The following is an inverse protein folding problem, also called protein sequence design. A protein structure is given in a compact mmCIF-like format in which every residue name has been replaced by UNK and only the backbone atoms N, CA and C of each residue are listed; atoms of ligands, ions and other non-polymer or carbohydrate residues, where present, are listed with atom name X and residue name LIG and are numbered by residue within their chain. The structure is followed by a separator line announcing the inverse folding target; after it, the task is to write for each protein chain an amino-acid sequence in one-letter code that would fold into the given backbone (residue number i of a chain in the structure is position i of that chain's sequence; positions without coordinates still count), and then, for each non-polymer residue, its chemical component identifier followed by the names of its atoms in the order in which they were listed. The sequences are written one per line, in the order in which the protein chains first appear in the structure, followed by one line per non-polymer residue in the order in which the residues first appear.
data_IF_997236647418
#
_entry.id   IF_997236647418
#
_cell.length_a   1.000
_cell.length_b   1.000
_cell.length_c   1.000
_cell.angle_alpha   90.00
_cell.angle_beta   90.00
_cell.angle_gamma   90.00
#
_symmetry.space_group_name_H-M   'P 1'
#
loop_
_entity.id
_entity.type
_entity.pdbx_description
1 polymer ?
#
# COMPACT_ATOMS: atom_id res chain seq x y z
N UNK A 1 18.47 -22.21 -7.07
CA UNK A 1 18.24 -20.92 -6.59
C UNK A 1 16.92 -20.79 -7.77
N UNK A 2 15.50 -20.45 -7.28
CA UNK A 2 14.17 -20.59 -7.87
C UNK A 2 14.49 -19.69 -8.57
N UNK A 3 13.82 -18.87 -9.14
CA UNK A 3 13.54 -17.93 -10.36
C UNK A 3 13.14 -16.92 -9.53
N UNK A 4 13.49 -15.80 -9.81
CA UNK A 4 13.50 -14.01 -9.44
C UNK A 4 11.99 -13.71 -9.73
N UNK A 5 10.93 -13.51 -8.92
CA UNK A 5 9.76 -12.97 -9.08
C UNK A 5 10.06 -11.30 -10.11
N UNK A 6 9.92 -11.72 -11.27
CA UNK A 6 10.25 -10.37 -11.86
C UNK A 6 9.21 -9.35 -11.99
N UNK A 7 7.50 -9.87 -12.06
CA UNK A 7 6.35 -8.66 -12.00
C UNK A 7 6.13 -8.78 -10.29
N UNK A 8 6.42 -7.37 -9.81
CA UNK A 8 6.24 -7.51 -8.02
C UNK A 8 4.61 -6.40 -8.14
N UNK A 9 3.75 -7.26 -8.03
CA UNK A 9 2.29 -6.00 -7.56
C UNK A 9 2.53 -5.22 -6.65
N UNK A 10 2.27 -3.68 -6.58
CA UNK A 10 1.71 -2.82 -6.27
C UNK A 10 0.78 -2.45 -5.16
N UNK A 11 -0.54 -2.95 -6.61
CA UNK A 11 -1.55 -3.27 -5.45
C UNK A 11 -1.91 -4.77 -5.85
N UNK A 12 -1.88 -5.44 -4.73
CA UNK A 12 -2.29 -6.86 -4.63
C UNK A 12 -3.51 -7.64 -5.36
N UNK A 13 -3.47 -9.05 -6.34
CA UNK A 13 -3.73 -9.22 -7.36
C UNK A 13 -5.55 -9.96 -6.47
N UNK A 14 -5.22 -9.99 -5.40
CA UNK A 14 -6.60 -10.49 -4.63
C UNK A 14 -7.34 -9.48 -4.30
N UNK A 15 -7.36 -7.97 -4.67
CA UNK A 15 -8.00 -6.88 -4.49
C UNK A 15 -8.25 -6.47 -5.81
N UNK A 16 -7.36 -6.77 -6.33
CA UNK A 16 -7.77 -6.20 -8.30
C UNK A 16 -8.83 -7.33 -8.93
N UNK A 17 -8.86 -8.65 -8.74
CA UNK A 17 -10.00 -9.42 -8.58
C UNK A 17 -11.29 -8.85 -8.90
N UNK A 18 -11.55 -8.23 -7.94
CA UNK A 18 -13.29 -7.84 -7.44
C UNK A 18 -13.48 -6.75 -8.66
N UNK A 19 -12.36 -5.82 -9.20
CA UNK A 19 -12.89 -5.64 -10.40
C UNK A 19 -12.53 -6.26 -11.74
N UNK A 20 -12.67 -7.08 -11.77
CA UNK A 20 -13.06 -7.77 -13.17
C UNK A 20 -14.21 -7.92 -13.54
N UNK A 21 -14.51 -7.94 -14.81
CA UNK A 21 -16.05 -8.71 -15.11
C UNK A 21 -15.53 -10.04 -15.68
N UNK A 22 -16.88 -10.66 -15.80
CA UNK A 22 -17.37 -12.16 -15.73
C UNK A 22 -16.22 -12.90 -16.78
N UNK A 23 -15.36 -12.38 -17.50
CA UNK A 23 -14.75 -12.58 -18.64
C UNK A 23 -13.20 -12.37 -18.11
N UNK A 24 -13.14 -11.92 -16.74
CA UNK A 24 -11.89 -12.08 -15.87
C UNK A 24 -10.99 -10.54 -16.52
N UNK A 25 -11.78 -9.72 -17.24
CA UNK A 25 -10.91 -8.53 -17.64
C UNK A 25 -11.41 -7.35 -16.48
N UNK A 26 -10.38 -6.33 -16.01
CA UNK A 26 -10.37 -5.36 -15.71
C UNK A 26 -9.75 -4.11 -16.55
N UNK A 27 -10.92 -3.00 -16.24
CA UNK A 27 -10.82 -2.11 -17.32
C UNK A 27 -9.89 -0.94 -16.69
N UNK A 28 -8.69 -0.39 -17.72
CA UNK A 28 -7.91 0.75 -16.64
C UNK A 28 -7.92 2.21 -17.23
N UNK A 29 -8.04 3.08 -16.98
CA UNK A 29 -7.87 4.43 -17.07
C UNK A 29 -6.60 5.14 -16.97
N UNK A 30 -5.94 5.27 -18.00
CA UNK A 30 -4.46 6.13 -17.79
C UNK A 30 -4.68 7.55 -17.99
N UNK A 31 -4.75 8.32 -16.68
CA UNK A 31 -4.92 9.52 -16.63
C UNK A 31 -3.56 10.48 -17.29
N UNK A 32 -2.08 10.08 -17.84
CA UNK A 32 -1.54 10.58 -18.74
C UNK A 32 -1.93 10.78 -19.95
N UNK A 33 -2.08 9.78 -20.41
CA UNK A 33 -2.93 9.22 -21.93
C UNK A 33 -3.77 9.91 -22.08
N UNK A 34 -4.96 9.92 -21.04
CA UNK A 34 -6.14 10.71 -20.75
C UNK A 34 -6.65 9.25 -21.75
N UNK A 35 -6.29 7.68 -21.93
CA UNK A 35 -7.08 6.42 -22.50
C UNK A 35 -7.34 5.48 -21.50
N UNK A 36 -8.79 4.65 -21.99
CA UNK A 36 -9.30 3.70 -21.62
C UNK A 36 -8.40 2.28 -21.71
N UNK A 37 -8.04 1.14 -21.87
CA UNK A 37 -8.26 -0.06 -22.47
C UNK A 37 -8.48 -1.50 -21.28
N UNK A 38 -8.74 -2.06 -21.99
CA UNK A 38 -8.99 -3.49 -21.10
C UNK A 38 -7.95 -4.10 -21.00
N UNK A 39 -7.48 -4.89 -19.87
CA UNK A 39 -6.40 -5.47 -19.23
C UNK A 39 -6.47 -6.67 -18.82
N UNK A 40 -5.63 -7.34 -18.32
CA UNK A 40 -5.81 -8.57 -17.25
C UNK A 40 -4.99 -8.15 -16.16
N UNK A 41 -5.41 -8.40 -14.70
CA UNK A 41 -5.29 -8.26 -12.88
C UNK A 41 -3.17 -8.57 -13.39
N UNK A 42 -2.86 -9.56 -13.86
CA UNK A 42 -1.26 -9.80 -14.14
C UNK A 42 -0.78 -8.70 -14.55
N UNK A 43 -0.82 -8.00 -15.42
CA UNK A 43 -0.81 -7.27 -16.38
C UNK A 43 -1.30 -5.40 -16.10
N UNK A 44 -1.20 -5.54 -14.87
CA UNK A 44 -1.80 -4.22 -14.07
C UNK A 44 -0.98 -3.53 -12.53
N UNK A 45 -0.66 -2.45 -12.79
CA UNK A 45 0.00 -2.51 -10.82
C UNK A 45 0.62 -3.09 -10.32
N UNK A 46 1.59 -3.42 -11.16
CA UNK A 46 3.12 -4.16 -10.94
C UNK A 46 4.46 -3.37 -11.64
N UNK A 47 4.99 -3.30 -11.24
CA UNK A 47 6.29 -3.05 -11.77
C UNK A 47 7.76 -4.34 -11.91
N UNK A 48 8.63 -4.37 -12.47
CA UNK A 48 9.99 -4.86 -12.80
C UNK A 48 10.48 -5.23 -10.95
N UNK A 49 10.70 -6.14 -10.52
CA UNK A 49 11.81 -5.99 -9.08
C UNK A 49 11.51 -4.39 -8.14
N UNK A 50 10.10 -4.58 -8.25
CA UNK A 50 9.93 -3.22 -7.22
C UNK A 50 10.29 -2.95 -6.07
N UNK A 51 10.11 -4.41 -5.13
CA UNK A 51 11.07 -4.44 -3.89
C UNK A 51 12.53 -5.15 -3.36
N UNK A 52 12.77 -5.62 -4.79
CA UNK A 52 14.12 -6.17 -4.74
C UNK A 52 15.18 -5.18 -3.91
N UNK A 53 15.57 -6.01 -3.12
CA UNK A 53 16.53 -4.64 -2.08
C UNK A 53 17.87 -5.27 -1.67
N UNK A 54 18.57 -5.26 -2.47
CA UNK A 54 19.77 -6.06 -2.27
C UNK A 54 20.34 -5.58 -0.71
N UNK A 55 20.92 -4.84 0.14
CA UNK A 55 20.95 -4.60 1.18
C UNK A 55 20.38 -5.48 1.94
N UNK A 56 19.19 -5.95 2.17
CA UNK A 56 18.43 -6.97 2.78
C UNK A 56 18.47 -8.36 2.49
N UNK A 57 18.34 -8.58 0.80
CA UNK A 57 18.38 -9.76 0.08
C UNK A 57 19.69 -10.63 0.70
N UNK A 58 20.36 -9.66 0.49
CA UNK A 58 22.01 -10.52 0.43
C UNK A 58 22.61 -11.26 1.85
N UNK A 59 21.25 -10.33 2.95
CA UNK A 59 21.80 -11.13 4.09
C UNK A 59 20.44 -12.18 4.88
N UNK A 60 19.20 -11.73 4.20
CA UNK A 60 18.03 -12.65 5.00
C UNK A 60 17.48 -13.81 3.91
N UNK A 61 17.59 -13.21 2.45
CA UNK A 61 17.42 -13.93 1.43
C UNK A 61 16.95 -13.00 0.30
N UNK A 62 16.38 -13.89 -0.88
CA UNK A 62 16.09 -13.24 -2.10
C UNK A 62 14.85 -12.53 -2.29
N UNK A 63 15.13 -11.35 -2.33
CA UNK A 63 13.21 -10.95 -2.65
C UNK A 63 12.07 -11.54 -1.58
N UNK A 64 13.08 -11.03 -0.17
CA UNK A 64 12.72 -11.33 1.42
C UNK A 64 11.19 -10.43 1.12
N UNK A 65 11.00 -8.86 0.64
CA UNK A 65 10.17 -8.48 1.14
C UNK A 65 8.97 -9.00 -0.08
N UNK A 66 8.72 -9.07 -1.06
CA UNK A 66 7.72 -9.70 -2.28
C UNK A 66 7.55 -10.82 -2.04
N UNK A 67 8.40 -11.82 -0.98
CA UNK A 67 7.71 -12.96 -0.33
C UNK A 67 6.79 -13.10 1.02
N UNK A 68 7.28 -12.06 1.34
CA UNK A 68 6.79 -12.01 2.78
C UNK A 68 5.05 -11.41 2.54
N UNK A 69 5.13 -10.53 1.35
CA UNK A 69 3.71 -9.84 0.77
C UNK A 69 3.15 -11.22 0.65
N UNK A 70 3.85 -11.59 -0.31
CA UNK A 70 2.82 -12.84 -0.78
C UNK A 70 2.25 -13.60 0.16
N UNK A 71 3.24 -13.96 1.41
CA UNK A 71 2.39 -15.07 2.40
C UNK A 71 1.56 -14.44 2.90
N UNK A 72 1.60 -12.90 3.51
CA UNK A 72 0.43 -11.99 3.70
C UNK A 72 -0.65 -11.88 2.63
N UNK A 73 -0.63 -12.02 1.95
CA UNK A 73 -1.84 -12.03 1.25
C UNK A 73 -2.50 -13.16 0.71
N UNK A 74 -2.17 -14.14 1.39
CA UNK A 74 -2.57 -15.37 0.96
C UNK A 74 -4.03 -15.41 2.44
N UNK A 75 -3.26 -14.65 3.41
CA UNK A 75 -4.07 -15.05 4.55
C UNK A 75 -4.81 -13.53 4.70
N UNK A 76 -4.50 -12.37 3.80
CA UNK A 76 -5.82 -11.50 4.10
C UNK A 76 -6.83 -11.95 2.77
N UNK A 77 -6.28 -12.56 2.03
CA UNK A 77 -7.49 -12.94 0.48
C UNK A 77 -8.48 -13.86 1.32
N UNK A 78 -8.36 -14.83 2.44
CA UNK A 78 -9.50 -15.41 2.94
C UNK A 78 -10.30 -14.65 3.89
N UNK A 79 -9.89 -13.84 4.19
CA UNK A 79 -10.76 -12.73 5.11
C UNK A 79 -10.95 -11.53 4.93
N UNK A 80 -10.73 -10.88 3.32
CA UNK A 80 -11.82 -10.30 2.60
C UNK A 80 -12.51 -11.29 1.73
N UNK A 81 -12.58 -12.30 1.11
CA UNK A 81 -13.44 -13.06 0.93
C UNK A 81 -14.69 -13.22 1.86
N UNK A 82 -14.37 -13.32 3.04
CA UNK A 82 -15.47 -13.77 4.13
C UNK A 82 -15.98 -12.35 4.49
N UNK A 83 -15.07 -11.36 4.21
CA UNK A 83 -16.09 -10.04 4.44
C UNK A 83 -16.79 -9.49 3.67
N UNK A 84 -16.68 -10.37 2.36
CA UNK A 84 -17.78 -9.65 1.29
C UNK A 84 -18.52 -10.79 0.90
N UNK A 85 -18.13 -11.61 1.80
CA UNK A 85 -19.94 -12.82 1.39
C UNK A 85 -20.38 -12.26 2.77
N UNK A 86 -20.11 -11.85 4.10
CA UNK A 86 -20.66 -11.34 4.67
C UNK A 86 -21.79 -10.34 4.05
N UNK A 87 -21.00 -9.35 3.97
CA UNK A 87 -21.97 -7.84 3.73
C UNK A 87 -23.03 -8.31 2.34
N UNK A 88 -22.63 -9.04 1.07
CA UNK A 88 -23.72 -9.68 0.51
C UNK A 88 -24.62 -10.20 0.51
N UNK A 89 -24.47 -11.37 2.25
CA UNK A 89 -25.62 -11.71 2.68
C UNK A 89 -26.44 -10.46 3.80
N UNK A 90 -26.31 -9.91 3.83
CA UNK A 90 -26.58 -8.23 4.73
C UNK A 90 -26.58 -8.52 6.09
N UNK A 91 -24.95 -9.42 6.67
CA UNK A 91 -24.54 -10.01 7.66
C UNK A 91 -23.85 -8.54 8.38
N UNK A 92 -24.11 -8.04 9.33
CA UNK A 92 -23.53 -6.43 9.93
C UNK A 92 -22.98 -7.02 11.14
N UNK A 93 -22.28 -8.32 11.14
CA UNK A 93 -21.53 -9.14 12.12
C UNK A 93 -20.32 -8.11 12.48
N UNK A 94 -19.48 -7.63 13.32
CA UNK A 94 -18.43 -7.24 13.14
C UNK A 94 -17.52 -8.16 13.46
N UNK A 95 -16.20 -7.52 13.02
CA UNK A 95 -15.17 -8.82 13.37
C UNK A 95 -14.20 -8.62 14.17
N UNK A 96 -13.94 -10.22 14.45
CA UNK A 96 -12.86 -10.69 15.42
C UNK A 96 -12.19 -9.89 15.72
N UNK A 97 -11.29 -9.72 17.08
CA UNK A 97 -10.31 -9.03 17.27
C UNK A 97 -9.35 -9.22 16.00
N UNK A 98 -8.61 -10.62 16.08
CA UNK A 98 -7.79 -11.09 15.03
C UNK A 98 -8.10 -10.58 12.99
N UNK A 99 -9.60 -10.47 12.98
CA UNK A 99 -10.05 -9.95 11.72
C UNK A 99 -9.58 -8.32 11.64
N UNK A 100 -9.81 -8.03 12.66
CA UNK A 100 -9.61 -6.40 12.84
C UNK A 100 -8.09 -6.19 12.61
N UNK A 101 -6.92 -6.88 13.11
CA UNK A 101 -5.53 -6.71 13.03
C UNK A 101 -4.97 -7.22 12.05
N UNK A 102 -5.37 -8.52 11.32
CA UNK A 102 -5.22 -8.46 9.68
C UNK A 102 -5.79 -7.90 8.64
N UNK A 103 -6.81 -7.29 8.85
CA UNK A 103 -7.17 -6.19 8.10
C UNK A 103 -6.33 -4.62 7.90
N UNK A 104 -6.14 -4.19 9.51
CA UNK A 104 -5.36 -3.44 9.95
C UNK A 104 -3.96 -3.14 9.23
N UNK A 105 -3.40 -4.65 9.23
CA UNK A 105 -2.18 -4.87 8.65
C UNK A 105 -2.18 -4.41 7.05
N UNK A 106 -3.19 -5.31 6.66
CA UNK A 106 -3.63 -5.14 5.35
C UNK A 106 -3.45 -3.75 4.74
N UNK A 107 -4.36 -3.11 5.04
CA UNK A 107 -4.90 -1.56 5.04
C UNK A 107 -3.56 -0.84 5.11
N UNK A 108 -2.49 -0.80 6.22
CA UNK A 108 -1.50 -0.39 6.76
C UNK A 108 -0.36 -0.78 5.77
N UNK A 109 -0.17 -1.84 5.07
CA UNK A 109 0.84 -2.42 4.25
C UNK A 109 0.68 -1.83 2.91
N UNK A 110 -0.88 -2.13 2.51
CA UNK A 110 -1.26 -1.01 1.34
C UNK A 110 -0.71 -0.18 1.29
N UNK A 111 -0.92 1.06 2.12
CA UNK A 111 -0.48 2.36 2.08
C UNK A 111 1.00 2.68 1.61
N UNK A 112 1.77 1.84 2.16
CA UNK A 112 3.20 1.88 1.74
C UNK A 112 3.71 1.38 0.66
N UNK A 113 3.47 0.58 -0.09
CA UNK A 113 3.65 -0.85 -0.99
C UNK A 113 3.60 -0.04 -2.37
N UNK A 114 2.75 1.00 -2.74
CA UNK A 114 2.64 1.71 -3.73
C UNK A 114 3.80 2.61 -4.64
N UNK A 115 4.01 3.00 -5.64
CA UNK A 115 4.50 4.33 -6.35
C UNK A 115 4.36 5.61 -5.50
N UNK A 116 3.06 5.96 -5.07
CA UNK A 116 2.63 6.63 -4.90
C UNK A 116 3.01 7.35 -3.16
N UNK A 117 3.34 6.00 -2.45
CA UNK A 117 4.14 5.94 -1.38
C UNK A 117 5.30 6.31 -1.70
N UNK A 118 5.99 5.87 -2.18
CA UNK A 118 7.92 6.32 -2.51
C UNK A 118 7.92 7.60 -3.17
N UNK A 119 7.19 8.24 -3.83
CA UNK A 119 6.99 9.38 -3.92
C UNK A 119 6.68 10.48 -2.81
N UNK A 120 6.11 10.02 -1.82
CA UNK A 120 5.58 10.83 -0.38
C UNK A 120 6.78 10.76 0.21
N UNK A 121 7.54 9.39 0.50
CA UNK A 121 9.17 9.33 0.76
C UNK A 121 9.82 10.25 0.38
N UNK A 122 10.15 10.29 -0.52
CA UNK A 122 11.19 11.48 -1.54
C UNK A 122 10.56 12.93 -1.09
N UNK A 123 9.42 13.35 -1.36
CA UNK A 123 9.19 14.50 -0.82
C UNK A 123 9.05 14.81 0.85
N UNK A 124 9.08 13.65 1.45
CA UNK A 124 9.46 14.24 2.81
C UNK A 124 10.77 14.55 3.36
N UNK A 125 12.02 13.22 2.72
CA UNK A 125 13.15 13.67 2.40
C UNK A 125 13.74 15.02 2.35
N UNK A 126 12.96 15.56 1.23
CA UNK A 126 13.12 17.00 0.73
C UNK A 126 12.93 18.02 1.45
N UNK A 127 11.45 18.19 1.85
CA UNK A 127 10.69 19.16 3.05
C UNK A 127 11.88 18.70 4.37
N UNK A 128 12.54 17.52 4.79
CA UNK A 128 13.10 17.45 6.36
C UNK A 128 14.38 18.08 6.14
N UNK A 129 15.42 18.16 4.67
CA UNK A 129 16.40 18.33 4.38
C UNK A 129 15.89 20.12 4.26
N UNK A 130 15.05 20.86 3.27
CA UNK A 130 15.04 22.30 3.82
C UNK A 130 14.47 22.73 4.92
N UNK A 131 14.07 21.99 5.78
CA UNK A 131 13.55 22.42 7.07
C UNK A 131 14.65 22.74 8.02
N UNK A 132 15.81 21.62 7.97
CA UNK A 132 17.02 21.68 8.68
C UNK A 132 17.70 22.61 8.15
N UNK A 133 17.89 22.92 6.63
CA UNK A 133 18.79 24.35 5.97
C UNK A 133 18.00 25.45 6.83
N UNK A 134 16.96 25.47 6.80
CA UNK A 134 15.80 26.59 7.55
C UNK A 134 15.91 27.32 8.51
N UNK A 135 16.42 26.10 9.98
CA UNK A 135 16.97 26.18 11.03
C UNK A 135 18.37 26.68 11.24
N UNK A 136 19.24 26.58 10.31
CA UNK A 136 20.48 27.06 10.23
C UNK A 136 21.56 25.61 10.20
N UNK A 137 21.39 24.17 10.12
CA UNK A 137 21.84 23.45 9.97
C UNK A 137 22.94 22.95 8.32
N UNK A 138 23.82 22.93 8.94
CA UNK A 138 24.61 23.36 7.72
C UNK A 138 24.62 21.87 6.81
N UNK A 139 24.36 22.42 5.43
CA UNK A 139 24.29 20.89 4.38
C UNK A 139 25.30 19.99 4.40
N UNK A 140 26.39 20.34 5.38
CA UNK A 140 27.58 19.41 4.99
C UNK A 140 26.96 18.33 6.07
N UNK A 141 27.11 19.05 7.31
CA UNK A 141 25.84 18.09 8.61
C UNK A 141 24.89 17.26 7.84
N UNK A 142 24.09 17.58 6.96
CA UNK A 142 22.90 17.08 6.61
C UNK A 142 23.83 16.07 5.88
N UNK A 143 24.45 15.96 5.10
CA UNK A 143 25.26 15.35 4.30
C UNK A 143 25.45 14.13 4.67
N UNK A 144 26.49 14.80 6.07
CA UNK A 144 27.41 13.17 6.67
C UNK A 144 26.40 12.13 7.61
N UNK A 145 25.35 13.29 7.86
CA UNK A 145 24.20 12.22 8.67
C UNK A 145 23.16 11.35 7.58
N UNK A 146 23.18 11.55 6.44
CA UNK A 146 22.58 10.70 5.29
C UNK A 146 21.18 11.06 5.25
N UNK A 147 20.90 12.51 5.58
CA UNK A 147 19.70 13.15 5.61
C UNK A 147 19.38 13.98 4.24
N UNK A 148 20.36 14.16 3.36
CA UNK A 148 20.27 14.69 2.30
C UNK A 148 19.51 14.40 1.04
N UNK A 149 19.01 14.96 0.46
CA UNK A 149 18.49 13.77 -1.23
C UNK A 149 19.18 13.15 -1.77
N UNK A 150 20.48 13.81 -1.98
CA UNK A 150 21.60 13.12 -2.82
C UNK A 150 21.90 11.58 -1.90
N UNK A 151 21.66 11.76 -0.83
CA UNK A 151 22.20 10.68 -0.36
C UNK A 151 21.55 9.62 -0.05
N UNK A 152 20.16 9.09 -0.27
CA UNK A 152 18.77 9.10 0.29
C UNK A 152 18.44 8.33 -1.48
N UNK A 153 17.96 6.78 -1.73
CA UNK A 153 17.29 6.56 -2.73
C UNK A 153 15.80 6.16 -2.13
N UNK A 154 15.06 7.22 -2.75
CA UNK A 154 13.60 7.01 -2.24
C UNK A 154 12.90 5.53 -2.29
N UNK A 155 13.70 4.65 -3.28
CA UNK A 155 13.03 3.22 -2.91
C UNK A 155 13.41 2.53 -1.68
N UNK A 156 14.64 2.97 -0.89
CA UNK A 156 15.46 2.52 0.15
C UNK A 156 14.67 3.10 1.07
N UNK A 157 13.97 4.17 1.37
CA UNK A 157 13.06 4.98 2.12
C UNK A 157 12.04 4.26 2.49
N UNK A 158 11.34 4.00 0.91
CA UNK A 158 9.60 3.04 0.70
C UNK A 158 10.08 1.77 1.62
N UNK A 159 11.15 1.06 1.16
CA UNK A 159 11.42 -0.22 1.98
C UNK A 159 11.76 -0.15 3.04
N UNK A 160 12.17 0.34 3.55
CA UNK A 160 12.83 0.68 5.47
C UNK A 160 11.02 0.91 5.97
N UNK A 161 10.89 2.13 5.30
CA UNK A 161 9.16 2.42 5.81
C UNK A 161 8.19 1.21 5.72
N UNK A 162 8.02 0.14 5.01
CA UNK A 162 6.92 -1.01 4.34
C UNK A 162 7.52 -1.74 5.84
N UNK A 163 9.09 -2.10 5.46
CA UNK A 163 9.22 -3.12 6.56
C UNK A 163 9.09 -3.05 8.15
N UNK A 164 9.07 -1.21 8.58
CA UNK A 164 8.85 -1.21 9.75
C UNK A 164 7.83 -1.33 10.02
N UNK A 165 6.61 -1.08 9.11
CA UNK A 165 5.29 -0.62 8.99
C UNK A 165 4.86 -2.37 9.25
N UNK A 166 5.38 -3.13 8.42
CA UNK A 166 5.53 -4.90 8.70
C UNK A 166 5.60 -5.40 10.29
N UNK A 167 6.49 -4.81 10.91
CA UNK A 167 6.88 -4.93 12.35
C UNK A 167 6.28 -4.15 13.51
N UNK A 168 5.37 -3.05 12.73
CA UNK A 168 4.72 -1.94 14.15
C UNK A 168 4.02 -2.44 14.57
N UNK A 169 3.35 -2.84 15.49
CA UNK A 169 2.34 -3.26 16.43
C UNK A 169 1.62 -2.16 17.28
N UNK A 170 2.02 -0.38 17.01
CA UNK A 170 1.61 0.28 17.49
C UNK A 170 0.25 0.94 16.52
N UNK A 171 0.73 0.87 15.00
CA UNK A 171 0.14 1.58 14.26
C UNK A 171 -1.08 0.88 13.68
N UNK A 172 -0.88 -0.58 13.42
CA UNK A 172 -1.97 -1.62 13.77
C UNK A 172 -3.07 -1.67 14.30
N UNK A 173 -2.52 -1.73 16.00
CA UNK A 173 -3.58 -1.26 17.09
C UNK A 173 -4.59 -0.05 16.71
N UNK A 174 -3.94 1.21 16.60
CA UNK A 174 -4.10 2.27 16.24
C UNK A 174 -5.33 2.52 14.97
N UNK A 175 -5.39 2.06 14.09
CA UNK A 175 -5.99 1.57 13.01
C UNK A 175 -7.55 0.69 13.49
N UNK A 176 -6.89 -0.67 14.33
CA UNK A 176 -8.01 -1.54 15.09
C UNK A 176 -8.97 -0.57 16.42
N UNK A 177 -8.50 0.44 16.68
CA UNK A 177 -9.04 1.50 18.21
C UNK A 177 -10.03 2.38 16.95
N UNK A 178 -10.03 2.32 15.63
CA UNK A 178 -11.03 3.34 14.94
C UNK A 178 -12.14 2.71 15.01
N UNK A 179 -13.11 4.04 14.48
CA UNK A 179 -14.38 3.36 14.22
C UNK A 179 -14.12 2.77 12.77
N UNK A 180 -14.75 1.79 12.16
CA UNK A 180 -15.06 1.24 11.19
C UNK A 180 -16.52 1.19 10.60
N UNK A 181 -16.12 2.09 8.52
CA UNK A 181 -17.69 1.85 8.23
C UNK A 181 -17.32 1.55 7.18
N UNK A 182 -18.53 0.85 6.81
CA UNK A 182 -18.45 0.40 5.13
C UNK A 182 -19.85 0.56 4.80
N UNK A 183 -19.41 0.95 3.59
CA UNK A 183 -20.93 1.64 2.62
C UNK A 183 -20.93 0.99 1.54
N UNK A 184 -22.04 0.62 1.10
CA UNK A 184 -22.73 -0.26 0.16
C UNK A 184 -23.42 0.68 -0.75
N UNK A 185 -22.96 0.50 -1.92
CA UNK A 185 -23.14 1.73 -3.21
C UNK A 185 -24.17 1.21 -3.87
N UNK A 186 -25.31 2.03 -3.13
CA UNK A 186 -26.70 1.53 -3.81
C UNK A 186 -26.83 2.66 -5.18
N UNK A 187 -25.72 3.03 -5.76
CA UNK A 187 -26.10 3.88 -7.13
C UNK A 187 -26.04 3.28 -8.47
N UNK A 188 -26.11 3.40 -9.28
CA UNK A 188 -26.20 2.76 -10.73
C UNK A 188 -24.28 3.40 -11.32
N UNK A 189 -23.70 3.69 -10.74
CA UNK A 189 -22.21 4.15 -10.82
C UNK A 189 -21.39 2.90 -9.78
N UNK A 190 -20.33 2.39 -11.28
CA UNK A 190 -19.80 1.63 -10.58
C UNK A 190 -18.66 2.16 -9.61
N UNK A 191 -17.98 1.23 -8.40
CA UNK A 191 -16.33 1.74 -7.97
C UNK A 191 -15.57 1.96 -8.64
N UNK A 192 -14.51 2.62 -8.94
CA UNK A 192 -13.34 2.92 -9.33
C UNK A 192 -11.75 3.16 -8.25
N UNK A 193 -11.21 1.86 -8.50
CA UNK A 193 -10.01 1.89 -7.97
C UNK A 193 -8.86 2.98 -8.36
N UNK A 194 -7.54 2.92 -7.17
CA UNK A 194 -6.54 4.03 -8.14
C UNK A 194 -5.46 2.54 -7.87
N UNK A 195 -4.18 3.35 -8.94
CA UNK A 195 -2.80 1.98 -8.51
C UNK A 195 -2.42 2.52 -7.08
N UNK A 196 -2.69 3.33 -5.99
CA UNK A 196 -2.99 3.86 -4.63
C UNK A 196 -4.31 3.35 -4.09
N UNK A 197 -4.76 2.70 -3.81
CA UNK A 197 -6.19 1.94 -2.97
C UNK A 197 -6.50 2.38 -1.92
N UNK A 198 -5.54 2.97 -0.51
CA UNK A 198 -5.78 3.45 0.53
C UNK A 198 -5.61 4.64 0.62
N UNK A 199 -6.82 5.26 0.44
CA UNK A 199 -6.79 6.91 0.39
C UNK A 199 -6.94 7.57 2.02
N UNK A 200 -5.90 7.95 2.37
CA UNK A 200 -6.01 9.32 3.90
C UNK A 200 -6.48 10.64 3.54
N UNK A 201 -7.15 10.92 4.57
CA UNK A 201 -8.19 12.47 4.59
C UNK A 201 -7.57 13.02 5.79
N UNK A 202 -6.51 13.76 5.83
CA UNK A 202 -6.54 14.93 6.60
C UNK A 202 -7.73 15.73 7.24
N UNK A 203 -8.57 15.96 8.08
CA UNK A 203 -9.70 16.87 8.39
C UNK A 203 -8.96 18.25 8.36
N UNK A 204 -8.80 17.55 9.67
CA UNK A 204 -7.97 18.99 10.51
C UNK A 204 -6.65 19.40 10.91
N UNK A 205 -6.49 18.13 11.81
CA UNK A 205 -4.79 17.97 12.51
C UNK A 205 -4.20 16.35 11.61
N UNK A 206 -3.37 16.61 11.91
CA UNK A 206 -2.35 15.27 11.29
C UNK A 206 -2.60 13.58 12.06
N UNK A 207 -3.17 14.16 13.22
CA UNK A 207 -3.50 13.71 14.26
C UNK A 207 -4.98 12.41 13.71
N UNK A 208 -5.79 13.52 13.07
CA UNK A 208 -7.50 12.92 13.01
C UNK A 208 -7.43 12.91 11.02
N UNK A 209 -6.67 11.44 10.89
CA UNK A 209 -6.39 11.14 9.67
C UNK A 209 -7.58 10.22 9.45
N UNK A 210 -8.69 10.17 8.71
CA UNK A 210 -9.22 9.00 8.08
C UNK A 210 -9.27 8.50 7.43
N UNK A 211 -8.69 6.79 6.92
CA UNK A 211 -8.65 6.31 5.90
C UNK A 211 -9.82 5.38 4.74
N UNK A 212 -10.18 5.22 3.74
CA UNK A 212 -10.76 4.70 2.89
C UNK A 212 -9.96 3.77 1.90
N UNK A 213 -10.83 2.33 1.24
CA UNK A 213 -10.11 1.97 0.77
C UNK A 213 -12.03 1.59 -0.34
N UNK A 214 -12.07 1.14 -1.34
CA UNK A 214 -13.02 1.16 -2.31
C UNK A 214 -12.92 -0.64 -2.91
N UNK A 215 -13.66 -1.15 -2.55
CA UNK A 215 -14.05 -2.72 -3.54
C UNK A 215 -15.41 -2.72 -3.93
N UNK A 216 -15.65 -3.05 -5.05
CA UNK A 216 -16.74 -3.71 -5.30
C UNK A 216 -17.29 -5.13 -5.16
#
# INVERSE_FOLDING_TARGET
MGQKKKKQHFVPKLYLRNFTNSSGKIFAFDLQENKSFPTTVDNIAHDRYFYDFEPIDSYVGEQVIENSLADFEGDAAELLDKMLQRLDNGSLEGHTPEERILLAEYISIQMHRTPESRKKYEHFGIELERQLKAKGVSGEFIKQRGLSQESIDPKTLQLYGLTSMMSSKKRILSLCDRIWVYWENLTQHEFYASDHPVVGYTYRDVSETAYEIFSP
#
